data_IF_860197178124
#
_entry.id   IF_860197178124
#
_cell.length_a   1.000
_cell.length_b   1.000
_cell.length_c   1.000
_cell.angle_alpha   90.00
_cell.angle_beta   90.00
_cell.angle_gamma   90.00
#
_symmetry.space_group_name_H-M   'P 1'
#
loop_
_entity.id
_entity.type
_entity.pdbx_description
1 polymer ?
#
# COMPACT_ATOMS: atom_id res chain seq x y z
N UNK A 1 -9.41 -0.32 -10.08
CA UNK A 1 -8.57 -0.82 -9.11
C UNK A 1 -8.20 -2.43 -9.84
N UNK A 2 -7.03 -2.58 -9.74
CA UNK A 2 -6.52 -3.81 -10.73
C UNK A 2 -4.55 -4.20 -10.99
N UNK A 3 -4.23 -3.21 -10.57
CA UNK A 3 -2.89 -3.73 -10.85
C UNK A 3 -1.82 -3.40 -9.53
N UNK A 4 -2.36 -2.33 -8.79
CA UNK A 4 -1.14 -1.67 -7.49
C UNK A 4 -2.16 -1.65 -6.49
N UNK A 5 -2.42 -2.29 -5.68
CA UNK A 5 -3.31 -1.76 -4.62
C UNK A 5 -3.09 -0.65 -3.71
N UNK A 6 -2.03 -0.77 -3.52
CA UNK A 6 -1.36 0.66 -2.70
C UNK A 6 -1.44 1.93 -3.42
N UNK A 7 -1.51 2.01 -4.55
CA UNK A 7 -2.02 2.99 -5.58
C UNK A 7 -3.68 3.37 -5.12
N UNK A 8 -3.69 2.87 -4.11
CA UNK A 8 -5.80 3.65 -4.33
C UNK A 8 -5.75 4.98 -3.64
N UNK A 9 -6.51 5.43 -4.53
CA UNK A 9 -7.08 6.92 -4.91
C UNK A 9 -8.78 7.09 -4.42
N UNK A 10 -9.30 7.11 -3.58
CA UNK A 10 -10.57 7.23 -3.75
C UNK A 10 -11.49 8.70 -3.20
N UNK A 11 -11.90 9.18 -3.78
CA UNK A 11 -13.00 9.97 -3.74
C UNK A 11 -13.88 10.28 -2.30
N UNK A 12 -13.35 10.97 -1.41
CA UNK A 12 -14.34 10.84 0.02
C UNK A 12 -15.55 11.78 -0.21
N UNK A 13 -16.46 11.03 -0.63
CA UNK A 13 -18.15 11.76 -0.82
C UNK A 13 -18.08 12.25 -2.49
N UNK A 14 -18.68 13.38 -1.39
CA UNK A 14 -18.90 15.16 -2.63
C UNK A 14 -17.62 15.94 -1.73
N UNK A 15 -16.69 15.41 -0.99
CA UNK A 15 -15.96 16.14 -0.96
C UNK A 15 -14.60 16.26 -2.28
N UNK A 16 -14.28 17.05 -1.92
CA UNK A 16 -12.40 17.24 -2.98
C UNK A 16 -11.23 16.41 -2.26
N UNK A 17 -11.02 15.50 -1.12
CA UNK A 17 -10.37 14.80 -0.54
C UNK A 17 -10.39 13.56 -1.07
N UNK A 18 -9.08 12.98 -1.15
CA UNK A 18 -9.10 11.87 -1.93
C UNK A 18 -7.99 10.97 -0.43
N UNK A 19 -9.32 10.05 -0.21
CA UNK A 19 -8.57 8.76 0.57
C UNK A 19 -7.45 7.80 -0.22
N UNK A 20 -5.89 7.78 0.82
CA UNK A 20 -5.35 7.14 0.23
C UNK A 20 -5.59 5.34 0.63
N UNK A 21 -4.22 4.80 0.63
CA UNK A 21 -4.59 3.14 0.87
C UNK A 21 -4.51 3.15 2.38
N UNK A 22 -3.80 4.41 3.16
CA UNK A 22 -3.89 4.04 4.78
C UNK A 22 -4.84 3.79 5.40
N UNK A 23 -5.65 4.97 4.76
CA UNK A 23 -6.90 5.58 5.22
C UNK A 23 -8.06 4.43 4.72
N UNK A 24 -8.13 4.17 4.13
CA UNK A 24 -9.20 2.59 3.55
C UNK A 24 -8.87 1.49 4.41
N UNK A 25 -7.24 1.02 4.71
CA UNK A 25 -7.18 -0.19 5.67
C UNK A 25 -7.65 0.89 7.09
N UNK A 26 -7.42 1.77 7.51
CA UNK A 26 -7.59 2.28 8.67
C UNK A 26 -9.74 2.14 8.98
N UNK A 27 -10.40 2.51 8.15
CA UNK A 27 -11.78 2.51 7.87
C UNK A 27 -12.24 1.36 7.83
N UNK A 28 -11.25 0.09 6.82
CA UNK A 28 -11.90 -0.73 6.87
C UNK A 28 -11.78 -1.99 8.22
N UNK A 29 -10.94 -1.51 9.13
CA UNK A 29 -10.27 -2.28 10.08
C UNK A 29 -11.45 -1.77 11.28
N UNK A 30 -12.33 -0.56 11.24
CA UNK A 30 -13.09 -0.42 12.35
C UNK A 30 -14.38 -0.98 11.77
N UNK A 31 -14.54 -1.54 10.84
CA UNK A 31 -16.09 -2.41 10.31
C UNK A 31 -16.24 -3.53 11.65
N UNK A 32 -17.59 -3.70 11.79
CA UNK A 32 -17.58 -4.67 12.51
C UNK A 32 -17.72 -6.24 11.57
N UNK A 33 -17.15 -6.99 12.55
CA UNK A 33 -17.11 -8.21 11.70
C UNK A 33 -15.72 -8.35 11.18
N UNK A 34 -15.22 -7.73 10.65
CA UNK A 34 -13.39 -7.42 10.70
C UNK A 34 -12.72 -8.06 11.46
N UNK A 35 -12.32 -9.37 10.99
CA UNK A 35 -10.94 -9.98 12.23
C UNK A 35 -9.65 -9.82 11.69
N UNK A 36 -9.61 -9.73 9.71
CA UNK A 36 -8.08 -9.74 9.69
C UNK A 36 -8.31 -9.37 8.32
N UNK A 37 -7.20 -8.32 7.86
CA UNK A 37 -6.73 -7.69 6.70
C UNK A 37 -5.62 -7.95 5.75
N UNK A 38 -5.85 -8.57 5.28
CA UNK A 38 -4.46 -9.07 3.79
C UNK A 38 -5.17 -8.49 2.57
N UNK A 39 -4.02 -7.88 2.10
CA UNK A 39 -3.80 -7.61 0.64
C UNK A 39 -2.62 -8.03 0.14
N UNK A 40 -2.61 -7.98 -1.23
CA UNK A 40 -1.86 -8.44 -2.44
C UNK A 40 -1.40 -7.37 -3.44
N UNK A 41 -0.11 -7.70 -4.62
CA UNK A 41 -0.33 -6.71 -5.52
C UNK A 41 0.33 -5.29 -4.68
N UNK A 42 1.46 -5.14 -4.37
CA UNK A 42 1.94 -3.81 -3.78
C UNK A 42 3.26 -3.03 -5.30
N UNK A 43 2.81 -2.22 -5.08
CA UNK A 43 3.97 -1.06 -5.83
C UNK A 43 5.30 -0.20 -5.19
N UNK A 44 6.48 -0.93 -5.24
CA UNK A 44 7.36 -0.27 -3.95
C UNK A 44 7.74 0.85 -3.98
N UNK A 45 7.13 1.94 -5.08
CA UNK A 45 6.96 3.71 -4.74
C UNK A 45 5.67 4.01 -4.50
N UNK A 46 4.83 3.12 -4.27
CA UNK A 46 3.17 3.26 -3.43
C UNK A 46 3.39 2.84 -2.05
N UNK A 47 4.48 2.56 -1.34
CA UNK A 47 4.78 2.25 -0.13
C UNK A 47 5.19 3.21 0.95
N UNK A 48 3.74 4.29 0.90
CA UNK A 48 4.83 5.26 1.78
C UNK A 48 4.57 5.72 2.89
N UNK A 49 4.99 6.16 3.64
CA UNK A 49 5.07 6.55 5.20
C UNK A 49 3.69 6.04 6.15
N UNK A 50 2.68 6.93 5.51
CA UNK A 50 1.59 6.51 6.37
C UNK A 50 0.83 4.64 6.04
N UNK A 51 1.50 4.56 4.80
CA UNK A 51 0.82 2.84 4.82
C UNK A 51 2.50 1.81 5.98
N UNK A 52 3.18 2.57 5.98
CA UNK A 52 4.03 2.05 6.44
C UNK A 52 4.15 1.96 8.17
N UNK A 53 3.14 3.10 8.71
CA UNK A 53 2.55 3.21 10.03
C UNK A 53 1.33 2.80 10.33
N UNK A 54 0.68 2.59 9.42
CA UNK A 54 -0.82 1.65 9.41
C UNK A 54 -0.85 0.01 10.06
N UNK A 55 0.75 -0.11 9.57
CA UNK A 55 1.02 -1.70 9.48
C UNK A 55 1.52 -1.44 11.40
N UNK A 56 1.76 -0.49 11.72
CA UNK A 56 2.15 -0.12 13.72
C UNK A 56 0.83 -0.24 14.10
N UNK A 57 -0.21 1.04 13.76
CA UNK A 57 -1.33 1.31 14.20
C UNK A 57 -2.76 0.08 14.34
N UNK A 58 -2.83 -0.57 13.31
CA UNK A 58 -3.65 -1.53 12.33
C UNK A 58 -3.77 -2.68 12.97
N UNK A 59 -3.96 -3.30 14.02
CA UNK A 59 -3.88 -4.51 14.48
C UNK A 59 -4.42 -5.71 13.53
N UNK A 60 -5.33 -5.61 12.95
CA UNK A 60 -6.08 -6.59 12.03
C UNK A 60 -5.41 -6.24 10.44
N UNK A 61 -4.81 -5.31 10.95
CA UNK A 61 -3.48 -5.66 9.43
C UNK A 61 -2.56 -6.61 9.39
N UNK A 62 -2.21 -8.06 8.82
CA UNK A 62 -1.35 -8.84 8.85
C UNK A 62 -0.41 -8.16 8.97
N UNK A 63 0.70 -8.46 9.68
CA UNK A 63 2.38 -8.60 9.44
C UNK A 63 3.08 -9.35 8.45
N UNK A 64 2.52 -9.07 7.63
CA UNK A 64 3.10 -9.31 5.71
C UNK A 64 2.70 -8.65 5.17
N UNK A 65 3.58 -8.26 4.31
CA UNK A 65 3.90 -7.88 2.98
C UNK A 65 4.32 -8.17 1.85
N UNK A 66 3.21 -8.16 0.75
CA UNK A 66 3.56 -8.85 -0.29
C UNK A 66 4.58 -7.65 -1.42
N UNK A 67 5.84 -7.39 -1.89
CA UNK A 67 6.28 -6.44 -2.29
C UNK A 67 7.11 -6.84 -3.18
N UNK A 68 6.74 -6.81 -4.22
CA UNK A 68 7.14 -7.55 -5.59
C UNK A 68 8.60 -6.30 -6.19
N UNK A 69 10.27 -6.34 -5.41
CA UNK A 69 11.25 -5.49 -5.97
C UNK A 69 11.51 -5.73 -6.72
N UNK A 70 11.30 -6.96 -7.87
CA UNK A 70 11.93 -7.25 -8.96
C UNK A 70 13.33 -7.36 -9.15
N UNK A 71 14.76 -7.00 -8.57
CA UNK A 71 16.07 -7.21 -8.88
C UNK A 71 16.23 -6.31 -8.10
N UNK A 72 17.62 -6.55 -7.18
CA UNK A 72 18.68 -5.78 -6.00
C UNK A 72 19.93 -4.95 -6.92
N UNK A 73 19.75 -4.76 -8.15
CA UNK A 73 20.59 -4.25 -8.69
C UNK A 73 20.11 -2.82 -9.37
N UNK A 74 20.38 -1.73 -8.98
CA UNK A 74 20.15 -0.40 -9.70
C UNK A 74 20.24 0.15 -10.76
N UNK A 75 21.27 -0.56 -11.56
CA UNK A 75 21.13 -0.74 -13.24
C UNK A 75 20.01 -1.51 -13.78
N UNK A 76 19.66 -2.57 -13.16
CA UNK A 76 18.56 -3.54 -13.83
C UNK A 76 17.20 -2.80 -13.32
N UNK A 77 17.13 -1.68 -12.17
CA UNK A 77 15.91 -1.28 -11.96
C UNK A 77 15.76 -0.16 -12.74
N UNK A 78 16.91 0.24 -13.10
CA UNK A 78 17.22 1.57 -14.03
C UNK A 78 16.39 1.29 -15.08
N UNK A 79 16.90 0.26 -15.88
CA UNK A 79 16.95 0.01 -17.32
C UNK A 79 15.32 -0.40 -16.98
N UNK A 80 14.51 -1.44 -16.13
CA UNK A 80 13.17 -1.58 -15.73
C UNK A 80 12.33 -0.70 -15.74
N UNK A 81 13.15 0.66 -15.73
CA UNK A 81 11.97 2.29 -15.13
C UNK A 81 11.65 2.23 -14.04
N UNK A 82 12.20 1.50 -13.01
CA UNK A 82 11.16 1.04 -11.65
C UNK A 82 11.69 2.19 -10.59
N UNK A 83 12.40 3.51 -11.02
CA UNK A 83 12.24 4.90 -10.44
C UNK A 83 12.33 4.80 -8.33
N UNK A 84 13.17 3.39 -8.44
CA UNK A 84 13.48 3.31 -7.20
C UNK A 84 14.86 2.32 -6.93
N UNK A 85 15.77 2.57 -6.12
CA UNK A 85 17.52 1.96 -6.26
C UNK A 85 16.94 0.93 -5.28
N UNK A 86 17.90 -0.24 -5.26
CA UNK A 86 17.77 -1.26 -4.18
C UNK A 86 18.38 -0.81 -2.71
N UNK A 87 19.71 0.25 -2.74
CA UNK A 87 20.18 1.19 -1.36
C UNK A 87 20.31 2.97 -2.03
#
# INVERSE_FOLDING_TARGET
LGQNVNAYRGKMGQTNEIADFALLLEYVAEMPGIERIRYTTSHPNEFTQRLIEAYAKVPKLVSHLHLPVQHGSDRILMAMKRGYTAM
#
